data_IF_303951125427
#
_entry.id   IF_303951125427
#
_cell.length_a   1.000
_cell.length_b   1.000
_cell.length_c   1.000
_cell.angle_alpha   90.00
_cell.angle_beta   90.00
_cell.angle_gamma   90.00
#
_symmetry.space_group_name_H-M   'P 1'
#
loop_
_entity.id
_entity.type
_entity.pdbx_description
1 polymer ?
#
# COMPACT_ATOMS: atom_id res chain seq x y z
N UNK A 1 14.04 10.92 -7.80
CA UNK A 1 12.92 11.48 -8.87
C UNK A 1 11.63 11.15 -8.76
N UNK A 2 11.03 9.55 -8.22
CA UNK A 2 9.80 9.50 -8.26
C UNK A 2 9.15 10.17 -7.01
N UNK A 3 9.79 10.85 -5.82
CA UNK A 3 9.02 11.99 -5.17
C UNK A 3 8.60 13.33 -5.90
N UNK A 4 9.37 13.88 -6.78
CA UNK A 4 9.47 15.08 -7.28
C UNK A 4 8.40 15.20 -8.36
N UNK A 5 7.93 13.87 -9.40
CA UNK A 5 7.22 13.44 -9.83
C UNK A 5 5.90 13.72 -9.42
N UNK A 6 5.98 12.89 -7.88
CA UNK A 6 4.58 12.52 -7.30
C UNK A 6 4.25 14.21 -6.66
N UNK A 7 4.83 15.20 -6.40
CA UNK A 7 4.72 16.57 -5.68
C UNK A 7 4.28 17.03 -6.68
N UNK A 8 5.00 17.44 -7.87
CA UNK A 8 3.83 17.85 -9.17
C UNK A 8 2.48 17.65 -9.44
N UNK A 9 2.00 16.43 -9.12
CA UNK A 9 0.76 15.63 -9.42
C UNK A 9 0.01 16.19 -8.28
N UNK A 10 0.65 16.40 -6.60
CA UNK A 10 -0.58 16.85 -6.14
C UNK A 10 -0.89 18.41 -6.26
N UNK A 11 0.88 18.79 -6.60
CA UNK A 11 0.16 20.42 -6.88
C UNK A 11 -0.81 20.42 -8.14
N UNK A 12 -0.99 20.10 -8.81
CA UNK A 12 -1.52 19.82 -10.19
C UNK A 12 -2.79 19.25 -10.24
N UNK A 13 -2.93 18.77 -8.60
CA UNK A 13 -4.94 18.21 -8.58
C UNK A 13 -5.40 18.98 -7.48
N UNK A 14 -4.45 20.23 -6.70
CA UNK A 14 -5.43 21.31 -6.15
C UNK A 14 -6.42 22.00 -6.94
N UNK A 15 -7.33 21.75 -6.96
CA UNK A 15 -8.11 23.00 -7.62
C UNK A 15 -8.30 24.18 -6.96
N UNK A 16 -8.89 24.89 -7.46
CA UNK A 16 -8.96 26.48 -7.14
C UNK A 16 -9.76 26.86 -5.90
N UNK A 17 -10.41 25.91 -5.79
CA UNK A 17 -10.82 25.73 -4.68
C UNK A 17 -10.46 25.47 -3.16
N UNK A 18 -9.60 25.83 -2.25
CA UNK A 18 -8.48 25.47 -1.67
C UNK A 18 -8.62 24.16 -0.54
N UNK A 19 -9.73 23.74 -0.46
CA UNK A 19 -9.79 22.92 0.44
C UNK A 19 -10.35 20.98 0.15
N UNK A 20 -8.81 20.39 0.73
CA UNK A 20 -8.70 18.91 0.47
C UNK A 20 -10.02 17.99 1.90
N UNK A 21 -11.14 17.30 0.72
CA UNK A 21 -12.15 16.76 1.32
C UNK A 21 -11.51 15.45 1.66
N UNK A 22 -12.06 14.88 2.78
CA UNK A 22 -11.68 13.73 4.10
C UNK A 22 -11.56 12.54 3.36
N UNK A 23 -12.60 12.56 1.74
CA UNK A 23 -11.96 11.41 0.89
C UNK A 23 -10.78 11.07 0.41
N UNK A 24 -9.85 12.77 -0.16
CA UNK A 24 -8.84 13.11 -0.86
C UNK A 24 -8.00 12.51 -0.09
N UNK A 25 -7.72 13.01 1.56
CA UNK A 25 -6.86 12.78 2.21
C UNK A 25 -6.59 11.16 2.59
N UNK A 26 -7.73 10.63 2.31
CA UNK A 26 -7.98 9.33 2.55
C UNK A 26 -6.68 8.77 1.54
N UNK A 27 -7.40 9.26 0.20
CA UNK A 27 -6.12 8.26 -1.02
C UNK A 27 -5.16 8.91 -1.17
N UNK A 28 -4.66 10.17 -1.26
CA UNK A 28 -2.95 10.43 -0.85
C UNK A 28 -2.15 10.04 0.37
N UNK A 29 -3.11 9.84 1.06
CA UNK A 29 -2.07 9.37 2.36
C UNK A 29 -1.99 7.39 1.85
N UNK A 30 -3.30 6.94 1.57
CA UNK A 30 -3.12 5.34 0.74
C UNK A 30 -2.25 5.34 -0.48
N UNK A 31 -1.88 6.66 -1.02
CA UNK A 31 -1.17 6.22 -2.34
C UNK A 31 0.56 7.02 -1.35
N UNK A 32 0.30 7.67 -0.94
CA UNK A 32 1.92 7.91 -0.12
C UNK A 32 2.40 6.87 0.56
N UNK A 33 1.56 6.06 1.67
CA UNK A 33 1.96 5.34 2.39
C UNK A 33 1.93 3.86 1.72
N UNK A 34 1.41 3.57 0.36
CA UNK A 34 1.85 2.68 -0.22
C UNK A 34 3.29 2.59 -0.91
N UNK A 35 3.47 3.57 -2.11
CA UNK A 35 4.56 4.27 -2.30
C UNK A 35 5.36 4.20 -1.51
N UNK A 36 6.10 4.43 -0.26
CA UNK A 36 6.84 4.39 0.95
C UNK A 36 6.94 2.95 1.35
N UNK A 37 6.15 2.02 1.67
CA UNK A 37 6.10 0.95 1.82
C UNK A 37 6.92 0.08 0.78
N UNK A 38 6.30 0.19 0.00
CA UNK A 38 7.16 -0.56 -1.75
C UNK A 38 8.42 -0.11 -1.35
N UNK A 39 9.01 0.93 -0.96
CA UNK A 39 10.49 1.61 -1.20
C UNK A 39 11.46 1.22 0.12
N UNK A 40 10.49 1.56 1.14
CA UNK A 40 11.20 0.79 2.28
C UNK A 40 11.00 -0.90 2.54
N UNK A 41 10.64 -1.46 1.89
CA UNK A 41 10.71 -3.09 2.12
C UNK A 41 11.68 -3.46 1.22
N UNK A 42 11.71 -3.22 -0.35
CA UNK A 42 12.64 -3.25 -1.44
C UNK A 42 13.74 -3.34 -1.05
N UNK A 43 14.23 -2.02 -0.22
CA UNK A 43 15.43 -2.26 0.38
C UNK A 43 16.01 -3.10 1.49
N UNK A 44 14.54 -3.66 2.00
CA UNK A 44 14.66 -4.44 3.90
C UNK A 44 15.97 -5.70 3.07
N UNK A 45 15.63 -6.34 2.64
CA UNK A 45 16.91 -7.60 1.80
C UNK A 45 18.60 -7.05 1.75
N UNK A 46 18.56 -6.06 1.42
CA UNK A 46 19.90 -5.39 1.23
C UNK A 46 20.12 -4.16 2.45
N UNK A 47 19.77 -3.91 3.16
CA UNK A 47 19.83 -3.73 4.72
C UNK A 47 20.41 -5.05 5.51
N UNK A 48 19.72 -6.15 5.43
CA UNK A 48 19.69 -7.09 5.96
C UNK A 48 21.31 -7.95 5.81
N UNK A 49 21.72 -7.62 4.57
CA UNK A 49 23.12 -8.30 3.78
C UNK A 49 23.80 -7.54 4.35
N UNK A 50 24.19 -6.40 5.00
CA UNK A 50 25.21 -5.55 5.60
C UNK A 50 25.45 -6.09 7.49
N UNK A 51 24.63 -7.35 8.00
CA UNK A 51 24.63 -7.81 8.71
C UNK A 51 25.41 -9.28 8.77
N UNK A 52 25.48 -9.60 7.77
CA UNK A 52 26.29 -10.74 7.30
C UNK A 52 25.43 -12.20 8.13
N UNK A 53 24.00 -12.38 7.63
CA UNK A 53 22.66 -12.91 7.73
C UNK A 53 22.78 -13.71 6.38
N UNK A 54 22.46 -14.87 6.90
CA UNK A 54 22.41 -15.91 6.06
C UNK A 54 21.10 -15.92 5.13
N UNK A 55 21.25 -16.19 3.81
CA UNK A 55 20.51 -16.08 3.15
C UNK A 55 18.97 -16.46 3.10
N UNK A 56 18.53 -17.08 4.22
CA UNK A 56 17.64 -18.03 3.89
C UNK A 56 16.91 -17.39 4.86
N UNK A 57 17.88 -16.60 6.05
CA UNK A 57 17.00 -16.05 7.43
C UNK A 57 16.78 -14.48 6.84
N UNK A 58 17.49 -14.27 5.78
CA UNK A 58 16.91 -12.96 5.00
C UNK A 58 15.92 -12.62 4.34
N UNK A 59 15.63 -13.61 3.95
CA UNK A 59 14.58 -13.64 2.94
C UNK A 59 13.23 -14.11 4.09
N UNK A 60 13.48 -14.64 4.62
CA UNK A 60 12.24 -14.87 6.12
C UNK A 60 12.09 -13.74 6.64
N UNK A 61 13.14 -13.09 7.36
CA UNK A 61 13.10 -11.16 7.78
C UNK A 61 12.35 -10.81 6.94
N UNK A 62 12.36 -10.54 5.63
CA UNK A 62 12.17 -9.50 4.63
C UNK A 62 10.45 -9.77 4.67
N UNK A 63 10.30 -11.26 4.25
CA UNK A 63 8.71 -12.03 4.53
C UNK A 63 8.39 -11.32 5.72
N UNK A 64 8.47 -11.39 7.01
CA UNK A 64 7.66 -10.94 8.23
C UNK A 64 7.45 -9.64 8.15
N UNK A 65 8.36 -8.84 7.64
CA UNK A 65 8.86 -7.23 7.51
C UNK A 65 7.39 -6.77 6.36
N UNK A 66 6.86 -7.41 5.36
CA UNK A 66 6.19 -7.20 4.38
C UNK A 66 4.88 -7.99 4.75
N UNK A 67 4.70 -8.90 5.79
CA UNK A 67 3.53 -9.17 6.51
C UNK A 67 3.09 -8.17 6.99
N UNK A 68 4.09 -7.74 8.23
CA UNK A 68 3.77 -6.38 9.14
C UNK A 68 3.27 -5.31 8.31
N UNK A 69 3.62 -4.91 7.43
CA UNK A 69 3.60 -3.65 6.70
C UNK A 69 2.34 -4.10 6.15
N UNK A 70 1.74 -5.25 5.45
CA UNK A 70 0.48 -5.57 4.58
C UNK A 70 -0.67 -5.39 5.89
N UNK A 71 -0.23 -6.02 7.05
CA UNK A 71 -1.45 -6.41 8.34
C UNK A 71 -1.62 -4.51 8.64
N UNK A 72 -0.33 -3.83 9.08
CA UNK A 72 -0.64 -2.62 9.47
C UNK A 72 -1.05 -1.74 8.35
N UNK A 73 -1.27 -1.83 7.02
CA UNK A 73 -1.90 -1.04 6.20
C UNK A 73 -3.73 -1.43 5.81
N UNK A 74 -3.71 -2.82 6.24
CA UNK A 74 -4.68 -2.77 5.72
C UNK A 74 -5.73 -2.35 7.04
N UNK A 75 -5.14 -2.73 7.97
CA UNK A 75 -6.00 -1.78 9.45
C UNK A 75 -6.15 -0.30 9.25
N UNK A 76 -4.53 0.32 8.70
CA UNK A 76 -5.40 1.58 8.40
C UNK A 76 -6.19 1.75 7.39
N UNK A 77 -6.48 1.06 6.52
CA UNK A 77 -7.68 0.99 5.29
C UNK A 77 -8.58 1.46 5.98
N UNK A 78 -8.71 -0.06 6.61
CA UNK A 78 -10.27 -0.41 7.28
C UNK A 78 -10.46 0.33 8.58
N UNK A 79 -10.09 1.31 9.05
CA UNK A 79 -9.95 2.04 9.84
C UNK A 79 -9.90 3.39 9.56
N UNK A 80 -9.26 3.94 8.72
CA UNK A 80 -9.64 5.14 7.79
C UNK A 80 -10.95 4.97 7.11
N UNK A 81 -11.34 4.25 6.31
CA UNK A 81 -12.49 3.67 5.66
C UNK A 81 -13.79 4.15 6.69
N UNK A 82 -13.95 3.50 7.71
CA UNK A 82 -14.73 2.89 8.59
C UNK A 82 -15.03 4.48 9.01
N UNK A 83 -13.95 5.42 9.13
CA UNK A 83 -14.25 6.71 9.73
C UNK A 83 -14.12 7.82 8.37
N UNK A 84 -14.84 7.56 7.53
CA UNK A 84 -15.17 8.28 6.23
C UNK A 84 -17.13 8.69 6.61
N UNK A 85 -17.02 10.07 6.47
CA UNK A 85 -18.18 10.24 6.44
C UNK A 85 -19.43 9.43 5.37
N UNK A 86 -20.67 8.96 5.48
CA UNK A 86 -21.52 8.39 4.36
C UNK A 86 -21.50 8.78 2.98
N UNK A 87 -21.71 10.20 2.86
CA UNK A 87 -21.33 10.59 1.61
C UNK A 87 -19.95 10.36 0.70
N UNK A 88 -19.15 10.44 1.48
CA UNK A 88 -17.36 9.95 0.74
C UNK A 88 -17.63 8.44 0.57
N UNK A 89 -18.51 7.88 1.37
CA UNK A 89 -18.48 6.31 1.65
C UNK A 89 -19.23 5.91 0.05
N UNK A 90 -20.22 6.61 -0.20
CA UNK A 90 -20.91 6.22 -1.62
C UNK A 90 -19.70 6.25 -2.90
N UNK A 91 -18.91 7.69 -2.95
CA UNK A 91 -17.87 7.72 -3.66
C UNK A 91 -17.08 6.88 -3.91
N UNK A 92 -16.71 5.64 -3.03
CA UNK A 92 -16.04 4.41 -2.39
C UNK A 92 -16.51 3.64 -2.78
N UNK A 93 -16.60 3.03 -4.03
CA UNK A 93 -17.25 1.36 -3.47
C UNK A 93 -16.76 0.84 -2.98
N UNK A 94 -17.72 0.39 -2.03
CA UNK A 94 -17.16 -0.47 -0.91
C UNK A 94 -16.36 -2.19 -1.09
N UNK A 95 -16.97 -2.46 -2.36
CA UNK A 95 -16.55 -3.93 -3.07
C UNK A 95 -15.12 -3.65 -3.22
N UNK A 96 -14.46 -2.68 -3.69
CA UNK A 96 -13.09 -2.25 -3.75
C UNK A 96 -12.31 -2.08 -3.25
N UNK A 97 -12.96 -1.59 -1.83
CA UNK A 97 -11.95 -1.52 -0.78
C UNK A 97 -12.20 -2.83 0.16
N UNK A 98 -12.92 -3.48 0.33
CA UNK A 98 -13.73 -4.91 0.69
C UNK A 98 -12.12 -5.99 -0.07
N UNK A 99 -12.15 -5.52 -1.25
CA UNK A 99 -11.28 -6.76 -1.85
C UNK A 99 -9.77 -6.15 -1.74
N UNK A 100 -9.43 -5.26 -1.74
CA UNK A 100 -7.65 -4.72 -1.53
C UNK A 100 -7.70 -5.26 -0.06
N UNK A 101 -8.60 -5.18 0.84
CA UNK A 101 -8.55 -5.57 2.48
C UNK A 101 -8.08 -7.12 1.95
N UNK A 102 -8.73 -7.44 1.39
CA UNK A 102 -8.71 -9.05 1.50
C UNK A 102 -7.90 -9.61 0.56
N UNK A 103 -7.13 -9.04 -0.44
CA UNK A 103 -6.06 -9.07 -0.80
C UNK A 103 -4.61 -8.99 -0.09
N UNK A 104 -4.68 -7.91 0.45
CA UNK A 104 -3.57 -7.43 1.40
C UNK A 104 -3.36 -8.31 2.55
N UNK A 105 -4.86 -8.76 3.13
CA UNK A 105 -4.72 -9.92 4.08
C UNK A 105 -4.44 -11.35 4.18
N UNK A 106 -4.70 -11.42 3.11
CA UNK A 106 -4.17 -12.85 2.28
C UNK A 106 -3.07 -13.30 2.12
N UNK A 107 -2.64 -12.19 0.88
CA UNK A 107 -0.69 -12.26 0.96
C UNK A 107 0.00 -11.88 2.46
N UNK A 108 -0.29 -11.01 3.16
CA UNK A 108 -0.09 -11.25 4.46
C UNK A 108 0.26 -12.37 5.42
N UNK A 109 -0.96 -13.39 4.85
CA UNK A 109 -1.15 -15.24 5.28
C UNK A 109 0.28 -15.55 4.58
N UNK A 110 -0.37 -15.63 3.49
CA UNK A 110 0.95 -16.40 2.75
C UNK A 110 2.34 -16.08 2.84
N UNK A 111 2.67 -14.61 3.26
CA UNK A 111 3.70 -14.31 3.45
C UNK A 111 4.51 -14.83 4.69
N UNK A 112 3.88 -14.74 5.78
CA UNK A 112 3.86 -15.64 7.16
C UNK A 112 4.22 -16.69 7.09
N UNK A 113 3.51 -17.80 6.34
CA UNK A 113 3.31 -19.28 5.86
C UNK A 113 4.79 -19.49 5.64
N UNK A 114 4.98 -18.48 4.31
CA UNK A 114 6.29 -18.74 3.02
C UNK A 114 7.36 -18.34 4.72
N UNK A 115 7.38 -17.29 5.37
CA UNK A 115 8.10 -17.03 6.26
C UNK A 115 8.78 -18.06 7.12
N UNK A 116 7.79 -19.11 7.41
CA UNK A 116 8.24 -20.13 9.18
C UNK A 116 8.01 -21.20 8.11
N UNK A 117 8.03 -21.57 6.66
CA UNK A 117 8.06 -22.66 6.11
C UNK A 117 9.68 -22.93 5.54
N UNK A 118 10.56 -23.76 5.94
CA UNK A 118 11.38 -24.67 5.43
C UNK A 118 11.98 -24.57 4.21
N UNK A 119 10.84 -24.33 3.08
CA UNK A 119 11.03 -24.52 1.49
C UNK A 119 11.54 -22.97 1.02
N UNK A 120 12.37 -23.50 0.30
CA UNK A 120 13.21 -22.35 -0.49
C UNK A 120 12.93 -21.95 -1.44
N UNK A 121 11.03 -20.74 -1.62
CA UNK A 121 10.21 -19.99 -2.22
C UNK A 121 10.24 -18.54 -2.04
N UNK A 122 10.96 -18.36 -0.42
CA UNK A 122 11.08 -17.38 0.34
C UNK A 122 11.01 -16.48 -0.62
N UNK A 123 12.55 -16.29 -1.34
CA UNK A 123 12.27 -15.15 -1.89
C UNK A 123 11.50 -14.65 -3.18
N UNK A 124 10.90 -15.56 -4.26
CA UNK A 124 9.90 -15.46 -4.93
C UNK A 124 9.02 -15.08 -4.92
N UNK A 125 8.45 -15.35 -3.11
CA UNK A 125 6.76 -14.98 -2.39
C UNK A 125 6.92 -13.45 -2.08
N UNK A 126 8.44 -12.83 -2.09
CA UNK A 126 8.86 -11.67 -1.59
C UNK A 126 8.49 -10.89 -2.23
N UNK A 127 9.32 -11.31 -3.71
CA UNK A 127 9.08 -10.61 -5.36
C UNK A 127 7.40 -10.27 -5.54
N UNK A 128 7.01 -11.00 -5.10
CA UNK A 128 5.45 -11.20 -5.82
C UNK A 128 4.54 -10.25 -4.89
N UNK A 129 5.23 -9.92 -4.25
CA UNK A 129 4.87 -9.19 -2.28
C UNK A 129 4.78 -7.36 -2.75
N UNK A 130 6.23 -7.79 -3.71
CA UNK A 130 6.45 -6.19 -3.75
C UNK A 130 5.82 -5.86 -5.18
N UNK A 131 5.55 -6.62 -6.08
CA UNK A 131 4.53 -6.57 -7.31
C UNK A 131 3.47 -6.05 -6.85
N UNK A 132 2.97 -6.70 -5.89
CA UNK A 132 1.41 -6.73 -5.22
C UNK A 132 1.19 -5.11 -4.92
N UNK A 133 2.41 -5.33 -3.74
CA UNK A 133 1.89 -3.68 -3.21
C UNK A 133 2.37 -2.36 -3.91
N UNK A 134 2.81 -2.89 -5.00
CA UNK A 134 3.19 -1.68 -6.20
C UNK A 134 1.92 -1.57 -7.07
N UNK A 135 1.50 -3.07 -7.54
CA UNK A 135 -0.39 -2.96 -8.27
C UNK A 135 -0.93 -2.25 -7.50
N UNK A 136 -1.45 -2.21 -5.99
CA UNK A 136 -2.24 -1.58 -4.79
C UNK A 136 -1.85 0.01 -5.58
N UNK A 137 -0.01 0.43 -5.42
CA UNK A 137 -0.25 1.93 -5.18
C UNK A 137 -0.49 2.22 -6.65
N UNK A 138 -0.38 1.31 -7.79
CA UNK A 138 -0.52 1.92 -9.06
C UNK A 138 -2.15 2.27 -9.12
N UNK A 139 -3.07 1.40 -8.66
CA UNK A 139 -4.45 1.05 -8.70
C UNK A 139 -4.90 2.48 -8.16
N UNK A 140 -4.49 2.74 -6.98
CA UNK A 140 -4.97 3.90 -5.62
C UNK A 140 -4.46 5.19 -6.82
N UNK A 141 -3.78 5.38 -6.92
CA UNK A 141 -2.84 6.53 -8.45
C UNK A 141 -3.84 6.43 -9.63
N UNK A 142 -4.34 5.47 -9.85
CA UNK A 142 -5.49 5.75 -11.41
C UNK A 142 -6.93 5.98 -10.52
N UNK A 143 -7.08 5.32 -9.67
CA UNK A 143 -8.45 5.62 -8.79
C UNK A 143 -8.77 7.57 -8.96
N UNK A 144 -7.69 7.63 -7.97
CA UNK A 144 -7.05 9.01 -7.48
C UNK A 144 -8.11 10.11 -8.64
N UNK A 145 -6.69 10.13 -9.42
CA UNK A 145 -6.51 11.05 -10.99
C UNK A 145 -8.28 10.77 -11.81
N UNK A 146 -8.68 9.14 -11.98
CA UNK A 146 -9.50 9.42 -12.81
C UNK A 146 -11.29 9.25 -11.91
N UNK A 147 -10.96 9.46 -10.60
CA UNK A 147 -12.36 8.85 -10.31
C UNK A 147 -12.76 10.30 -9.38
N UNK A 148 -12.75 11.26 -9.79
CA UNK A 148 -12.88 12.83 -8.42
C UNK A 148 -14.21 12.81 -8.01
N UNK A 149 -14.62 13.15 -6.89
CA UNK A 149 -16.12 13.22 -6.43
C UNK A 149 -16.07 14.64 -7.04
N UNK A 150 -17.66 14.91 -7.55
CA UNK A 150 -18.24 15.94 -8.16
C UNK A 150 -18.23 17.16 -7.06
N UNK A 151 -17.91 18.18 -7.34
CA UNK A 151 -18.19 19.40 -6.40
C UNK A 151 -19.87 19.60 -6.25
N UNK A 152 -20.11 19.26 -4.84
CA UNK A 152 -21.77 19.83 -4.67
C UNK A 152 -21.58 21.30 -5.00
N UNK A 153 -22.56 21.57 -6.00
CA UNK A 153 -22.91 22.94 -6.28
C UNK A 153 -24.30 22.72 -5.65
#
# INVERSE_FOLDING_TARGET
MGLAGFSSVLVALRGPTNQWIAIDLFRIKGMLGASFAVTFISLFPILLAFFAIDEETKWQMSLIMTAIVLLSASLFVYFSYKKLPLIDKNVVSPKAVWTILLIMFTFAVIALIAAFSYINIASGVFFLGLLLVLGIAVFLVVRFIFVRPKPKD
#
